data_IF_976716559256
#
_entry.id   IF_976716559256
#
_cell.length_a   1.000
_cell.length_b   1.000
_cell.length_c   1.000
_cell.angle_alpha   90.00
_cell.angle_beta   90.00
_cell.angle_gamma   90.00
#
_symmetry.space_group_name_H-M   'P 1'
#
loop_
_entity.id
_entity.type
_entity.pdbx_description
1 polymer ?
#
# COMPACT_ATOMS: atom_id res chain seq x y z
N UNK A 1 6.82 -26.31 -4.16
CA UNK A 1 6.60 -25.79 -2.75
C UNK A 1 8.06 -24.73 -2.87
N UNK A 2 7.74 -23.52 -2.50
CA UNK A 2 9.01 -22.44 -2.84
C UNK A 2 9.47 -22.75 -1.51
N UNK A 3 10.65 -23.09 -1.48
CA UNK A 3 11.28 -22.89 -0.29
C UNK A 3 11.74 -21.49 -0.21
N UNK A 4 11.08 -20.69 0.29
CA UNK A 4 11.42 -19.16 0.14
C UNK A 4 12.74 -19.09 1.25
N UNK A 5 13.88 -19.11 0.61
CA UNK A 5 14.89 -18.81 1.54
C UNK A 5 15.24 -17.10 2.34
N UNK A 6 15.32 -16.67 2.98
CA UNK A 6 15.15 -15.33 3.71
C UNK A 6 15.73 -14.31 2.87
N UNK A 7 16.71 -14.67 2.35
CA UNK A 7 17.57 -13.74 1.37
C UNK A 7 16.66 -13.61 -0.13
N UNK A 8 15.90 -14.72 -0.54
CA UNK A 8 14.96 -14.77 -1.50
C UNK A 8 14.07 -13.64 -1.49
N UNK A 9 13.72 -13.05 -0.17
CA UNK A 9 12.45 -12.82 0.22
C UNK A 9 12.83 -11.02 0.11
N UNK A 10 14.89 -11.06 0.68
CA UNK A 10 14.55 -10.13 0.97
C UNK A 10 15.12 -8.97 -0.08
N UNK A 11 15.46 -9.84 -1.04
CA UNK A 11 15.76 -9.74 -2.81
C UNK A 11 14.38 -9.22 -3.82
N UNK A 12 13.19 -9.69 -3.51
CA UNK A 12 12.02 -9.45 -3.33
C UNK A 12 11.56 -8.41 -3.05
N UNK A 13 11.74 -8.35 -1.98
CA UNK A 13 11.33 -6.85 -1.50
C UNK A 13 12.12 -5.74 -2.34
N UNK A 14 13.21 -5.54 -2.31
CA UNK A 14 14.13 -4.63 -2.79
C UNK A 14 13.82 -4.47 -4.24
N UNK A 15 13.74 -5.23 -4.91
CA UNK A 15 13.33 -5.71 -6.37
C UNK A 15 11.72 -4.69 -6.46
N UNK A 16 10.66 -5.01 -5.35
CA UNK A 16 9.32 -3.69 -5.25
C UNK A 16 9.67 -2.74 -5.19
N UNK A 17 10.61 -2.42 -4.30
CA UNK A 17 10.69 -0.81 -3.64
C UNK A 17 11.70 -0.06 -5.21
N UNK A 18 12.24 -0.78 -6.09
CA UNK A 18 12.83 -0.58 -7.19
C UNK A 18 11.53 -0.54 -7.99
N UNK A 19 11.07 -1.06 -8.21
CA UNK A 19 9.95 -1.32 -8.88
C UNK A 19 8.70 0.40 -8.99
N UNK A 20 8.25 0.55 -7.72
CA UNK A 20 7.43 1.54 -7.02
C UNK A 20 8.61 2.90 -7.18
N UNK A 21 9.86 3.01 -6.97
CA UNK A 21 10.70 4.01 -7.43
C UNK A 21 10.44 4.78 -8.88
N UNK A 22 10.20 3.30 -9.91
CA UNK A 22 10.62 3.64 -11.11
C UNK A 22 9.20 4.47 -11.64
N UNK A 23 7.89 3.52 -11.22
CA UNK A 23 6.38 4.06 -11.16
C UNK A 23 6.36 5.27 -10.70
N UNK A 24 7.20 6.02 -10.18
CA UNK A 24 7.10 7.60 -9.39
C UNK A 24 5.98 7.37 -8.38
N UNK A 25 6.57 6.45 -7.45
CA UNK A 25 5.46 6.52 -6.03
C UNK A 25 5.52 7.78 -5.25
N UNK A 26 4.67 8.47 -5.01
CA UNK A 26 4.69 9.77 -3.82
C UNK A 26 5.05 9.56 -2.67
N UNK A 27 4.62 8.27 -2.01
CA UNK A 27 4.73 7.94 -0.34
C UNK A 27 4.34 6.56 -0.26
N UNK A 28 5.10 5.90 0.89
CA UNK A 28 4.37 4.49 1.16
C UNK A 28 4.11 4.73 3.12
N UNK A 29 3.24 4.36 3.46
CA UNK A 29 2.90 3.86 4.63
C UNK A 29 3.25 2.49 4.79
N UNK A 30 4.49 2.69 6.16
CA UNK A 30 5.32 1.71 6.83
C UNK A 30 4.23 0.94 7.59
N UNK A 31 4.29 -0.40 7.17
CA UNK A 31 3.67 -1.32 8.08
C UNK A 31 4.29 -2.59 8.68
N UNK A 32 3.68 -3.08 9.69
CA UNK A 32 4.62 -4.20 10.19
C UNK A 32 5.20 -5.39 9.65
N UNK A 33 4.38 -5.67 7.97
CA UNK A 33 5.03 -6.27 6.68
C UNK A 33 6.41 -5.63 6.86
N UNK A 34 6.79 -4.41 6.71
CA UNK A 34 7.62 -4.26 5.76
C UNK A 34 8.82 -3.89 6.77
N UNK A 35 8.58 -4.40 8.07
CA UNK A 35 9.74 -5.04 9.23
C UNK A 35 10.44 -6.62 9.29
N UNK A 36 9.87 -7.08 8.25
CA UNK A 36 9.99 -8.90 8.23
C UNK A 36 11.31 -8.86 7.92
N UNK A 37 12.31 -8.06 7.45
CA UNK A 37 13.49 -8.56 7.40
C UNK A 37 14.77 -7.45 8.42
N UNK A 38 13.87 -7.22 9.05
CA UNK A 38 14.57 -6.23 10.22
C UNK A 38 14.56 -4.35 9.80
N UNK A 39 15.06 -3.94 10.83
CA UNK A 39 14.92 -1.94 11.04
C UNK A 39 15.98 -1.79 9.86
N UNK A 40 17.09 -2.12 10.31
CA UNK A 40 18.08 -2.06 9.41
C UNK A 40 18.21 -2.46 7.66
N UNK A 41 17.61 -3.11 7.60
CA UNK A 41 17.11 -3.51 5.95
C UNK A 41 16.48 -2.28 5.34
N UNK A 42 15.25 -2.15 6.19
CA UNK A 42 14.11 -1.16 5.49
C UNK A 42 14.83 -0.09 5.45
N UNK A 43 15.58 0.78 6.75
CA UNK A 43 16.39 1.81 6.62
C UNK A 43 17.29 1.69 5.30
N UNK A 44 18.23 1.15 4.58
CA UNK A 44 18.93 1.12 3.72
C UNK A 44 18.13 0.97 2.59
N UNK A 45 17.11 0.07 2.71
CA UNK A 45 16.30 1.12 1.24
C UNK A 45 15.93 2.02 0.82
N UNK A 46 16.23 2.79 1.94
CA UNK A 46 16.30 4.65 1.73
C UNK A 46 17.39 5.07 0.45
N UNK A 47 18.71 4.12 0.58
CA UNK A 47 19.68 4.79 -0.19
C UNK A 47 18.96 4.98 -1.73
N UNK A 48 17.78 3.99 -1.98
CA UNK A 48 17.41 3.87 -3.80
C UNK A 48 15.80 4.07 -3.47
N UNK A 49 15.40 4.79 -2.67
CA UNK A 49 13.62 5.07 -2.89
C UNK A 49 14.21 6.75 -2.58
N UNK A 50 13.25 7.23 -3.49
CA UNK A 50 13.37 8.89 -3.53
C UNK A 50 11.74 9.35 -2.73
N UNK A 51 10.78 8.48 -2.82
CA UNK A 51 9.78 8.67 -2.02
C UNK A 51 9.93 8.17 -0.65
N UNK A 52 9.29 9.13 -0.02
CA UNK A 52 9.14 9.36 1.74
C UNK A 52 8.63 8.27 2.19
N UNK A 53 9.05 7.55 3.78
CA UNK A 53 8.18 6.48 4.23
C UNK A 53 7.52 7.08 5.56
N UNK A 54 6.46 7.16 5.48
CA UNK A 54 5.27 7.29 6.48
C UNK A 54 5.05 6.45 7.81
N UNK A 55 5.06 7.57 8.76
CA UNK A 55 4.55 6.29 10.12
C UNK A 55 4.45 7.20 11.12
N UNK A 56 2.92 7.51 11.59
CA UNK A 56 2.73 8.73 12.30
C UNK A 56 2.43 8.02 13.39
N UNK A 57 2.30 7.13 13.60
CA UNK A 57 2.10 6.06 15.03
C UNK A 57 2.55 5.06 15.60
N UNK A 58 3.52 4.90 14.65
CA UNK A 58 4.83 3.52 14.77
C UNK A 58 6.38 4.30 15.53
N UNK A 59 6.43 3.32 16.34
CA UNK A 59 7.98 3.07 17.77
C UNK A 59 8.41 2.27 17.03
N UNK A 60 9.57 1.98 17.16
CA UNK A 60 11.34 1.46 17.99
C UNK A 60 11.86 1.81 18.86
N UNK A 61 11.63 0.64 19.65
CA UNK A 61 12.46 0.87 21.36
C UNK A 61 11.43 2.15 22.23
N UNK A 62 10.04 2.51 21.57
CA UNK A 62 9.49 3.80 22.40
C UNK A 62 9.99 4.76 21.63
N UNK A 63 10.17 5.21 20.33
CA UNK A 63 10.70 6.39 19.72
C UNK A 63 10.49 6.33 18.35
N UNK A 64 10.60 7.12 17.92
CA UNK A 64 10.25 7.79 16.43
C UNK A 64 11.46 6.88 15.66
N UNK A 65 11.21 6.30 14.47
CA UNK A 65 12.27 6.28 13.17
C UNK A 65 12.84 7.39 12.42
N UNK A 66 14.03 7.55 12.77
CA UNK A 66 14.48 8.74 12.56
C UNK A 66 14.97 9.01 10.82
N UNK A 67 14.28 7.96 9.75
CA UNK A 67 14.40 7.53 8.63
C UNK A 67 12.73 7.90 7.88
N UNK A 68 12.18 8.32 9.06
CA UNK A 68 10.49 7.88 8.29
C UNK A 68 9.98 9.46 9.25
N UNK A 69 8.84 9.99 8.33
CA UNK A 69 8.00 10.92 8.26
C UNK A 69 6.80 10.70 9.08
N UNK A 70 6.22 11.61 9.88
CA UNK A 70 5.24 11.46 11.07
C UNK A 70 3.99 11.69 9.72
N UNK A 71 4.39 12.72 8.64
CA UNK A 71 3.57 13.21 8.12
C UNK A 71 4.20 13.80 6.52
N UNK A 72 3.64 14.34 5.79
CA UNK A 72 5.06 14.83 4.54
C UNK A 72 3.56 16.23 4.20
N UNK A 73 3.78 17.10 3.72
CA UNK A 73 3.28 17.89 2.52
C UNK A 73 3.68 17.87 1.37
N UNK A 74 2.72 17.79 0.32
CA UNK A 74 3.30 17.55 -1.27
C UNK A 74 2.30 19.05 -1.92
N UNK A 75 3.23 19.76 -2.94
CA UNK A 75 2.55 20.78 -3.16
C UNK A 75 2.25 20.26 -4.70
N UNK A 76 1.09 20.13 -4.87
CA UNK A 76 0.43 20.06 -6.36
C UNK A 76 -0.56 20.98 -7.18
N UNK A 77 0.04 21.71 -7.99
CA UNK A 77 -0.40 23.01 -8.74
C UNK A 77 -1.03 24.11 -7.76
N UNK A 78 -0.34 24.41 -6.66
CA UNK A 78 -0.01 25.19 -5.62
C UNK A 78 -0.99 24.70 -4.26
N UNK A 79 -1.79 23.32 -4.49
CA UNK A 79 -2.64 23.07 -3.68
C UNK A 79 -1.96 22.56 -2.69
N UNK A 80 -1.30 22.22 -1.18
CA UNK A 80 -0.51 21.99 -0.30
C UNK A 80 -1.83 20.53 0.42
N UNK A 81 -0.83 19.16 -0.19
CA UNK A 81 -1.58 18.01 0.80
C UNK A 81 -1.02 17.96 1.35
N UNK A 82 -1.42 17.19 2.73
CA UNK A 82 -0.80 16.45 3.81
C UNK A 82 -1.19 15.13 3.48
N UNK A 83 -0.17 13.98 3.72
CA UNK A 83 -0.33 12.56 3.46
C UNK A 83 0.26 12.23 4.82
N UNK A 84 -0.76 11.19 5.61
CA UNK A 84 -0.34 10.53 7.13
C UNK A 84 -0.46 9.38 6.78
N UNK A 85 0.56 8.47 7.58
CA UNK A 85 0.18 7.17 7.86
C UNK A 85 0.01 6.50 8.97
N UNK A 86 -0.65 5.67 9.41
CA UNK A 86 -1.47 4.68 10.08
C UNK A 86 -1.50 3.34 10.10
N UNK A 87 -0.83 2.82 11.35
CA UNK A 87 -0.87 1.55 11.68
C UNK A 87 -1.81 0.80 12.48
N UNK A 88 -2.39 -0.28 12.39
CA UNK A 88 -3.12 -0.87 13.66
C UNK A 88 -2.33 -1.76 14.53
N UNK A 89 -2.47 -0.88 15.74
CA UNK A 89 -1.66 -1.07 17.01
C UNK A 89 -2.28 -3.51 17.11
N UNK A 90 -3.06 -3.31 17.13
CA UNK A 90 -3.16 -4.53 17.36
C UNK A 90 -2.44 -5.45 16.80
N UNK A 91 -1.75 -5.44 15.23
CA UNK A 91 -1.25 -6.42 14.33
C UNK A 91 0.22 -6.38 15.08
N UNK A 92 0.40 -5.63 15.67
CA UNK A 92 1.82 -6.13 16.55
C UNK A 92 1.50 -7.19 17.73
N UNK A 93 0.51 -7.17 18.65
CA UNK A 93 -0.50 -7.90 19.65
C UNK A 93 -0.63 -9.08 19.30
N UNK A 94 -1.66 -9.68 17.78
CA UNK A 94 -1.74 -10.95 16.92
C UNK A 94 -0.90 -11.80 16.97
N UNK A 95 0.57 -10.98 16.35
CA UNK A 95 1.57 -12.62 16.46
C UNK A 95 2.30 -12.37 16.93
N UNK A 96 2.64 -12.66 18.50
CA UNK A 96 2.72 -12.63 19.70
C UNK A 96 4.80 -13.65 18.88
N UNK A 97 5.91 -13.78 18.99
CA UNK A 97 6.63 -14.34 18.73
C UNK A 97 7.55 -14.47 17.28
N UNK A 98 6.74 -13.16 16.47
CA UNK A 98 7.99 -12.90 15.25
C UNK A 98 8.85 -11.54 15.99
N UNK A 99 10.10 -12.17 15.92
CA UNK A 99 11.36 -11.97 16.11
C UNK A 99 10.98 -10.51 15.61
N UNK A 100 11.05 -10.08 14.19
CA UNK A 100 11.09 -8.82 13.73
C UNK A 100 9.98 -7.61 14.48
N UNK A 101 8.95 -8.27 15.13
CA UNK A 101 7.63 -7.32 15.52
C UNK A 101 8.35 -6.74 17.46
N UNK A 102 9.46 -7.33 18.17
CA UNK A 102 9.52 -7.38 19.22
C UNK A 102 9.76 -5.75 19.91
N UNK A 103 10.67 -5.38 19.07
CA UNK A 103 10.73 -3.76 19.48
C UNK A 103 10.12 -2.61 18.83
N UNK A 104 8.89 -3.66 17.70
CA UNK A 104 7.97 -2.58 17.57
C UNK A 104 6.32 -2.12 18.68
N UNK A 105 6.51 -0.78 18.43
CA UNK A 105 5.17 -0.26 19.52
C UNK A 105 4.48 0.73 18.53
N UNK A 106 2.88 0.84 19.10
CA UNK A 106 2.16 1.91 18.46
C UNK A 106 1.50 2.67 19.02
N UNK A 107 1.50 4.18 19.18
CA UNK A 107 0.63 5.19 19.44
C UNK A 107 -0.72 4.94 19.14
N UNK A 108 -1.56 4.79 19.68
CA UNK A 108 -3.45 4.47 19.33
C UNK A 108 -3.77 5.90 18.55
N UNK A 109 -4.08 5.04 17.31
CA UNK A 109 -4.46 5.91 16.04
C UNK A 109 -5.32 7.05 16.44
N UNK A 110 -6.08 7.10 17.03
CA UNK A 110 -6.77 8.65 17.79
C UNK A 110 -5.77 9.77 18.15
N UNK A 111 -5.17 9.09 19.27
CA UNK A 111 -4.15 10.45 20.17
C UNK A 111 -2.91 10.49 18.40
N UNK A 112 -2.61 9.72 18.15
CA UNK A 112 -2.02 10.35 17.24
C UNK A 112 -2.31 11.21 15.56
N UNK A 113 -3.38 11.05 15.64
CA UNK A 113 -4.01 11.95 15.06
C UNK A 113 -4.25 13.11 15.53
N UNK A 114 -4.93 13.39 16.60
CA UNK A 114 -5.29 14.40 17.66
C UNK A 114 -4.33 15.47 18.29
N UNK A 115 -2.72 14.63 18.03
CA UNK A 115 -1.82 15.14 18.49
C UNK A 115 -1.31 16.32 16.98
N UNK A 116 -1.50 15.52 15.74
CA UNK A 116 -0.52 15.48 14.36
C UNK A 116 -1.66 16.78 13.69
N UNK A 117 -2.66 16.78 13.89
CA UNK A 117 -4.03 17.66 12.95
C UNK A 117 -4.06 18.83 12.81
N UNK A 118 -3.98 19.34 14.13
CA UNK A 118 -3.87 21.07 14.75
C UNK A 118 -2.96 21.89 13.66
N UNK A 119 -1.26 21.27 13.67
CA UNK A 119 -0.49 21.75 12.75
C UNK A 119 -0.34 21.32 11.29
N UNK A 120 -1.14 20.06 11.12
CA UNK A 120 -1.38 19.75 9.54
C UNK A 120 -2.56 20.71 8.99
N UNK A 121 -3.44 21.02 9.40
CA UNK A 121 -4.05 21.75 9.09
C UNK A 121 -4.19 23.03 8.69
N UNK A 122 -2.91 23.58 9.83
CA UNK A 122 -2.55 24.83 9.70
C UNK A 122 -1.62 25.04 8.37
N UNK A 123 -1.43 24.02 8.12
CA UNK A 123 -0.20 24.23 6.52
C UNK A 123 -0.67 23.61 5.29
N UNK A 124 -1.85 22.88 5.51
CA UNK A 124 -2.03 22.38 4.46
C UNK A 124 -3.69 21.84 3.59
N UNK A 125 -4.29 22.06 2.59
CA UNK A 125 -5.33 22.51 2.08
C UNK A 125 -6.27 21.41 2.10
N UNK A 126 -5.54 19.71 1.71
CA UNK A 126 -5.99 18.71 1.85
C UNK A 126 -5.33 17.66 2.63
N UNK A 127 -5.88 16.91 3.44
CA UNK A 127 -5.33 16.01 4.51
C UNK A 127 -5.62 14.60 3.86
N UNK A 128 -5.18 14.02 3.53
CA UNK A 128 -5.07 12.21 3.04
C UNK A 128 -4.51 11.74 4.18
N UNK A 129 -5.11 10.19 4.93
CA UNK A 129 -5.00 9.42 5.35
C UNK A 129 -4.41 7.95 4.89
N UNK A 130 -3.19 7.38 4.82
CA UNK A 130 -3.16 6.03 4.44
C UNK A 130 -3.18 5.29 5.60
N UNK A 131 -4.71 4.61 5.74
CA UNK A 131 -4.84 3.79 7.29
C UNK A 131 -4.36 1.97 6.36
N UNK A 132 -3.33 1.49 7.54
CA UNK A 132 -3.69 0.23 7.59
C UNK A 132 -4.48 -0.44 9.06
N UNK A 133 -5.81 0.20 9.28
CA UNK A 133 -6.34 -0.53 10.32
C UNK A 133 -7.54 -1.22 9.87
N UNK A 134 -7.53 -1.52 8.49
CA UNK A 134 -8.89 -2.18 7.92
C UNK A 134 -10.01 -0.93 7.53
N UNK A 135 -11.35 -1.34 7.25
CA UNK A 135 -12.18 -0.26 6.79
C UNK A 135 -13.12 -0.19 7.60
N UNK A 136 -13.57 -0.92 9.00
CA UNK A 136 -14.10 -0.64 9.92
C UNK A 136 -13.84 0.18 11.04
N UNK A 137 -12.31 -0.36 11.52
CA UNK A 137 -11.71 0.50 12.50
C UNK A 137 -11.20 2.12 11.54
N UNK A 138 -11.16 2.52 10.40
CA UNK A 138 -10.85 3.87 9.85
C UNK A 138 -11.97 4.27 9.90
N UNK A 139 -13.11 3.82 9.63
CA UNK A 139 -14.49 4.29 9.75
C UNK A 139 -14.91 5.04 11.18
N UNK A 140 -14.49 4.17 12.06
CA UNK A 140 -14.74 4.12 13.78
C UNK A 140 -14.07 5.16 14.47
N UNK A 141 -12.58 5.69 13.83
CA UNK A 141 -11.41 6.27 13.86
C UNK A 141 -12.26 7.80 13.46
N UNK A 142 -12.73 7.91 11.74
CA UNK A 142 -13.10 8.92 11.31
C UNK A 142 -14.38 10.04 12.01
N UNK A 143 -14.81 9.18 12.57
CA UNK A 143 -16.32 9.73 13.70
C UNK A 143 -15.79 10.20 14.73
N UNK A 144 -14.77 10.11 15.31
CA UNK A 144 -13.89 10.53 16.64
C UNK A 144 -13.43 11.63 16.45
N UNK A 145 -12.50 11.78 14.94
CA UNK A 145 -11.36 12.61 14.66
C UNK A 145 -12.08 13.86 13.62
N UNK A 146 -11.85 14.96 13.68
CA UNK A 146 -12.27 15.79 12.42
C UNK A 146 -10.66 16.19 11.97
N UNK A 147 -10.52 17.05 10.60
CA UNK A 147 -9.69 16.98 9.92
C UNK A 147 -8.86 16.22 9.16
N UNK A 148 -9.42 15.01 8.42
CA UNK A 148 -9.34 14.12 7.34
C UNK A 148 -10.09 14.12 6.25
N UNK A 149 -9.58 14.55 5.28
CA UNK A 149 -10.80 14.75 4.15
C UNK A 149 -11.16 13.90 3.16
N UNK A 150 -9.76 12.75 3.19
CA UNK A 150 -9.58 11.33 2.46
C UNK A 150 -9.10 10.13 2.94
N UNK A 151 -9.41 9.14 3.25
CA UNK A 151 -8.92 7.95 3.88
C UNK A 151 -8.41 7.17 2.77
N UNK A 152 -7.66 6.99 2.81
CA UNK A 152 -6.98 4.87 1.97
C UNK A 152 -6.92 3.93 2.81
N UNK A 153 -7.93 3.49 2.92
CA UNK A 153 -7.87 2.20 3.93
C UNK A 153 -7.32 0.53 3.28
N UNK A 154 -6.38 0.44 4.08
CA UNK A 154 -5.99 -1.24 3.46
C UNK A 154 -5.76 -1.92 4.76
N UNK A 155 -5.58 -3.52 4.75
CA UNK A 155 -5.29 -4.23 5.58
C UNK A 155 -6.38 -5.30 5.60
N UNK A 156 -7.76 -5.26 5.26
CA UNK A 156 -8.73 -6.38 4.71
C UNK A 156 -8.07 -6.98 3.67
N UNK A 157 -8.60 -8.46 4.18
CA UNK A 157 -7.99 -9.41 3.56
C UNK A 157 -9.49 -9.92 2.89
N UNK A 158 -10.19 -8.43 2.30
CA UNK A 158 -11.63 -9.01 1.42
C UNK A 158 -11.33 -7.77 0.49
N UNK A 159 -11.84 -8.31 -0.64
CA UNK A 159 -11.68 -7.02 -1.81
C UNK A 159 -13.35 -6.45 -1.33
N UNK A 160 -13.10 -5.22 -1.53
CA UNK A 160 -14.60 -4.26 -1.54
C UNK A 160 -14.20 -3.33 -2.84
N UNK A 161 -15.05 -2.65 -3.89
CA UNK A 161 -15.34 -2.51 -4.69
C UNK A 161 -15.01 -0.89 -3.90
N UNK A 162 -14.64 0.09 -4.59
CA UNK A 162 -14.51 1.60 -4.15
C UNK A 162 -15.62 2.14 -3.57
N UNK A 163 -16.03 2.15 -2.34
CA UNK A 163 -17.14 2.47 -1.48
C UNK A 163 -16.94 3.89 -1.23
N UNK A 164 -17.08 4.92 -1.92
CA UNK A 164 -17.30 6.02 -1.31
C UNK A 164 -18.25 6.20 -0.36
N UNK A 165 -18.10 6.20 1.10
CA UNK A 165 -18.40 6.77 1.90
C UNK A 165 -18.94 7.78 2.11
N UNK A 166 -20.24 8.30 1.93
CA UNK A 166 -20.70 9.71 1.84
C UNK A 166 -20.17 10.93 2.55
N UNK A 167 -19.23 10.11 4.26
CA UNK A 167 -18.75 10.93 5.02
C UNK A 167 -18.18 10.37 6.00
N UNK A 168 -16.79 10.20 6.17
CA UNK A 168 -15.31 10.83 5.15
C UNK A 168 -15.46 9.96 3.80
N UNK A 169 -14.92 10.34 2.95
CA UNK A 169 -14.37 9.67 2.18
C UNK A 169 -13.51 8.35 2.02
N UNK A 170 -13.91 7.56 2.34
CA UNK A 170 -12.81 6.32 2.58
C UNK A 170 -12.62 5.51 0.81
N UNK A 171 -11.57 5.17 0.60
CA UNK A 171 -11.16 4.15 -0.67
C UNK A 171 -10.16 2.98 -0.07
N UNK A 172 -11.14 2.61 -1.05
CA UNK A 172 -9.82 0.89 -0.94
C UNK A 172 -9.59 0.42 -2.41
N UNK A 173 -8.67 -0.64 -2.44
CA UNK A 173 -8.58 -1.31 -3.40
C UNK A 173 -8.41 -2.50 -3.33
N UNK A 174 -8.61 -3.14 -2.38
CA UNK A 174 -8.42 -4.51 -2.04
C UNK A 174 -6.94 -5.08 -1.73
N UNK A 175 -6.59 -6.51 -2.40
CA UNK A 175 -5.16 -7.06 -1.89
C UNK A 175 -4.98 -8.12 -3.36
N UNK A 176 -3.45 -7.82 -3.15
CA UNK A 176 -2.46 -8.83 -3.98
C UNK A 176 -2.05 -8.06 -5.27
N UNK A 177 -2.24 -6.61 -5.41
CA UNK A 177 -1.81 -5.79 -6.72
C UNK A 177 -2.90 -6.35 -8.28
N UNK A 178 -3.85 -6.59 -7.18
CA UNK A 178 -5.11 -7.07 -8.57
C UNK A 178 -5.44 -5.81 -9.50
N UNK A 179 -5.55 -4.54 -8.82
CA UNK A 179 -6.49 -3.07 -9.10
C UNK A 179 -5.49 -2.45 -8.74
N UNK A 180 -5.83 -1.14 -9.67
CA UNK A 180 -5.43 -0.11 -9.40
C UNK A 180 -6.77 0.99 -8.85
N UNK A 181 -6.82 1.60 -7.58
CA UNK A 181 -7.21 2.45 -6.95
C UNK A 181 -6.79 3.74 -8.07
N UNK A 182 -8.12 4.50 -8.67
CA UNK A 182 -8.19 5.96 -9.16
C UNK A 182 -9.28 6.59 -9.01
N UNK A 183 -9.10 7.71 -7.95
CA UNK A 183 -9.93 8.83 -7.67
C UNK A 183 -9.60 10.92 -8.01
N UNK A 184 -10.16 10.66 -8.28
CA UNK A 184 -10.41 12.13 -8.40
C UNK A 184 -10.94 13.11 -7.02
N UNK A 185 -9.51 13.95 -6.78
CA UNK A 185 -9.99 14.47 -5.36
C UNK A 185 -10.27 16.52 -6.20
N UNK A 186 -11.16 16.90 -5.70
CA UNK A 186 -11.54 18.38 -5.53
C UNK A 186 -11.64 19.02 -4.71
N UNK A 187 -11.20 20.50 -4.76
CA UNK A 187 -11.36 21.25 -3.78
C UNK A 187 -12.12 22.35 -4.30
N UNK A 188 -13.06 22.75 -3.47
CA UNK A 188 -13.95 24.00 -3.97
C UNK A 188 -13.58 25.25 -2.84
N UNK A 189 -14.01 26.52 -4.05
CA UNK A 189 -13.98 28.20 -3.30
C UNK A 189 -14.21 27.97 -2.12
N UNK A 190 -15.33 27.00 -1.10
CA UNK A 190 -15.17 26.87 0.29
C UNK A 190 -14.70 26.16 1.36
N UNK A 191 -13.66 25.60 0.23
CA UNK A 191 -12.49 24.77 1.44
C UNK A 191 -13.11 22.65 1.49
N UNK A 192 -14.06 22.59 0.88
CA UNK A 192 -14.86 21.53 0.59
C UNK A 192 -13.84 20.84 -0.05
N UNK A 193 -13.32 19.61 0.38
CA UNK A 193 -13.20 18.30 -0.77
C UNK A 193 -14.33 17.65 -0.73
N UNK A 194 -13.93 17.34 -2.07
CA UNK A 194 -15.02 15.83 -2.63
C UNK A 194 -14.36 14.88 -3.58
N UNK A 195 -14.62 13.61 -3.27
CA UNK A 195 -14.01 12.52 -3.91
C UNK A 195 -14.96 12.35 -5.07
N UNK A 196 -14.46 12.60 -6.25
CA UNK A 196 -14.97 12.29 -8.17
C UNK A 196 -14.47 11.24 -8.44
N UNK A 197 -15.19 10.86 -9.38
CA UNK A 197 -14.71 9.52 -10.24
C UNK A 197 -13.93 8.75 -9.41
N UNK A 198 -14.50 7.73 -8.31
CA UNK A 198 -13.48 6.90 -7.96
C UNK A 198 -13.78 5.47 -8.65
N UNK A 199 -12.64 5.29 -8.81
CA UNK A 199 -12.57 3.46 -9.40
C UNK A 199 -11.54 2.64 -9.69
N UNK A 200 -12.02 1.37 -10.00
CA UNK A 200 -10.58 0.45 -9.60
C UNK A 200 -10.46 -0.08 -11.21
N UNK A 201 -9.57 0.01 -11.21
CA UNK A 201 -9.21 -0.69 -12.85
C UNK A 201 -8.45 -1.23 -12.63
N UNK A 202 -8.77 -3.10 -12.93
CA UNK A 202 -8.37 -4.27 -12.98
C UNK A 202 -6.96 -4.01 -13.67
N UNK A 203 -5.90 -5.05 -12.94
CA UNK A 203 -4.86 -5.45 -13.42
C UNK A 203 -4.60 -6.50 -14.06
N UNK A 204 -5.23 -7.23 -15.30
CA UNK A 204 -5.13 -8.13 -15.96
C UNK A 204 -4.43 -8.50 -16.86
N UNK A 205 -3.81 -9.39 -17.62
CA UNK A 205 -3.48 -10.25 -18.72
C UNK A 205 -3.58 -8.95 -20.11
N UNK A 206 -4.71 -8.26 -20.32
CA UNK A 206 -4.88 -7.46 -20.75
C UNK A 206 -4.36 -6.27 -20.97
N UNK A 207 -3.92 -6.09 -20.06
CA UNK A 207 -2.49 -4.65 -19.47
C UNK A 207 -1.40 -5.02 -20.29
N UNK A 208 -0.95 -4.53 -21.12
CA UNK A 208 0.50 -3.72 -21.52
C UNK A 208 1.50 -3.98 -20.81
N UNK A 209 2.15 -4.77 -20.64
CA UNK A 209 3.30 -4.53 -19.67
C UNK A 209 4.15 -3.54 -19.61
N UNK A 210 4.87 -2.92 -18.85
CA UNK A 210 5.78 -1.72 -18.59
C UNK A 210 6.91 -2.25 -19.47
N UNK A 211 7.66 -2.03 -20.19
CA UNK A 211 9.33 -2.27 -20.27
C UNK A 211 10.43 -2.15 -19.55
N UNK A 212 10.31 -0.89 -18.55
CA UNK A 212 10.85 -0.72 -17.74
C UNK A 212 10.85 -1.24 -16.45
N UNK A 213 9.41 -1.82 -15.94
CA UNK A 213 9.45 -3.17 -15.02
C UNK A 213 9.70 -3.89 -15.53
N UNK A 214 9.40 -4.59 -16.53
CA UNK A 214 10.30 -5.73 -17.34
C UNK A 214 12.21 -6.22 -17.22
N UNK A 215 12.76 -4.87 -17.58
CA UNK A 215 13.99 -4.98 -17.24
C UNK A 215 14.28 -4.81 -15.86
N UNK A 216 13.62 -4.36 -14.70
CA UNK A 216 13.84 -4.45 -13.39
C UNK A 216 13.63 -5.93 -12.77
N UNK A 217 12.39 -6.60 -13.04
CA UNK A 217 12.36 -7.87 -12.72
C UNK A 217 13.56 -8.63 -13.19
N UNK A 218 14.04 -8.12 -14.72
CA UNK A 218 14.87 -9.45 -15.47
C UNK A 218 15.81 -9.36 -14.70
N UNK A 219 16.44 -8.10 -14.52
CA UNK A 219 18.00 -7.80 -13.55
C UNK A 219 17.71 -8.75 -12.51
N UNK A 220 16.81 -8.16 -11.64
CA UNK A 220 16.47 -8.99 -10.31
C UNK A 220 16.28 -10.34 -10.72
N UNK A 221 16.31 -11.15 -11.28
CA UNK A 221 16.35 -12.91 -11.56
C UNK A 221 17.55 -13.20 -11.82
N UNK A 222 18.18 -12.43 -12.59
CA UNK A 222 19.53 -12.70 -13.51
C UNK A 222 20.85 -12.54 -12.24
N UNK A 223 20.12 -11.44 -11.20
CA UNK A 223 21.17 -11.62 -9.85
C UNK A 223 21.25 -12.21 -8.86
N UNK A 224 19.82 -12.81 -8.33
CA UNK A 224 19.95 -13.98 -8.28
C UNK A 224 19.68 -15.34 -8.74
N UNK A 225 20.09 -15.58 -9.70
CA UNK A 225 20.24 -17.14 -10.67
C UNK A 225 21.77 -16.97 -10.51
N UNK A 226 22.46 -16.01 -10.36
CA UNK A 226 24.29 -16.35 -10.31
C UNK A 226 24.65 -16.39 -8.94
N UNK A 227 24.05 -16.23 -7.91
CA UNK A 227 23.87 -16.87 -6.45
C UNK A 227 23.56 -17.77 -6.47
N UNK A 228 22.89 -18.42 -7.39
CA UNK A 228 22.17 -19.77 -7.07
C UNK A 228 22.83 -20.84 -8.28
N UNK A 229 24.26 -20.24 -9.13
CA UNK A 229 24.73 -21.29 -10.02
C UNK A 229 25.36 -22.66 -9.70
N UNK A 230 24.44 -23.45 -8.85
CA UNK A 230 25.03 -24.58 -8.46
C UNK A 230 23.80 -25.95 -8.47
N UNK A 231 22.60 -25.32 -8.27
CA UNK A 231 21.30 -25.76 -8.43
C UNK A 231 20.37 -26.36 -9.54
N UNK A 232 20.16 -25.71 -10.59
CA UNK A 232 19.16 -25.48 -11.67
C UNK A 232 19.36 -25.52 -13.20
N UNK A 233 18.86 -26.17 -14.14
CA UNK A 233 19.29 -25.90 -14.89
C UNK A 233 18.04 -24.80 -15.75
N UNK A 234 18.86 -24.02 -16.75
CA UNK A 234 17.93 -22.34 -17.39
C UNK A 234 16.00 -22.99 -17.38
N UNK A 235 16.06 -24.52 -18.06
CA UNK A 235 14.82 -24.78 -18.32
C UNK A 235 13.76 -25.16 -16.96
N UNK A 236 14.42 -25.82 -16.14
CA UNK A 236 14.01 -25.41 -14.96
C UNK A 236 13.35 -24.33 -14.25
N UNK A 237 14.39 -22.80 -14.46
CA UNK A 237 13.70 -21.88 -13.84
C UNK A 237 13.10 -20.74 -14.71
N UNK A 238 12.85 -21.45 -16.19
CA UNK A 238 11.94 -21.15 -16.78
C UNK A 238 10.39 -21.58 -17.03
N UNK A 239 10.54 -23.43 -16.57
CA UNK A 239 9.31 -23.80 -16.22
C UNK A 239 8.68 -23.49 -14.47
N UNK A 240 9.50 -22.85 -13.57
CA UNK A 240 8.84 -22.12 -12.52
C UNK A 240 8.56 -20.60 -12.16
N UNK A 241 9.37 -19.88 -13.71
CA UNK A 241 8.37 -18.66 -14.19
C UNK A 241 7.06 -18.88 -14.46
N UNK A 242 7.11 -20.01 -15.74
CA UNK A 242 5.67 -20.19 -16.03
C UNK A 242 4.93 -20.40 -15.17
N UNK A 243 4.67 -21.59 -13.91
CA UNK A 243 4.39 -21.66 -13.25
C UNK A 243 3.62 -20.93 -11.69
N UNK A 244 4.37 -19.60 -12.00
CA UNK A 244 4.37 -18.16 -11.04
C UNK A 244 3.43 -17.49 -11.84
N UNK A 245 4.03 -17.60 -13.08
CA UNK A 245 2.72 -16.71 -13.49
C UNK A 245 1.45 -17.01 -14.38
N UNK A 246 1.37 -18.57 -14.48
CA UNK A 246 0.46 -19.60 -14.18
C UNK A 246 -0.26 -19.45 -12.94
N UNK A 247 0.21 -19.14 -11.26
CA UNK A 247 -0.26 -18.95 -10.43
C UNK A 247 -1.00 -17.34 -10.22
N UNK A 248 -0.11 -16.74 -10.78
CA UNK A 248 -0.87 -15.22 -11.37
C UNK A 248 -2.12 -14.98 -11.62
N UNK A 249 -2.06 -16.43 -12.73
CA UNK A 249 -3.27 -16.14 -14.30
C UNK A 249 -4.72 -16.62 -13.91
N UNK A 250 -4.99 -16.56 -11.96
CA UNK A 250 -6.20 -16.34 -11.28
C UNK A 250 -6.89 -15.14 -12.05
N UNK A 251 -7.93 -15.28 -13.15
CA UNK A 251 -8.26 -14.58 -13.27
C UNK A 251 -9.45 -13.56 -12.35
N UNK A 252 -9.21 -12.38 -12.00
CA UNK A 252 -10.02 -11.88 -11.43
C UNK A 252 -11.84 -11.89 -11.48
N UNK A 253 -11.81 -12.91 -12.57
CA UNK A 253 -13.32 -13.52 -13.15
C UNK A 253 -13.69 -14.51 -12.63
N UNK A 254 -12.74 -15.49 -11.76
CA UNK A 254 -12.62 -16.71 -11.17
C UNK A 254 -12.73 -16.29 -9.63
N UNK A 255 -12.17 -15.23 -9.27
CA UNK A 255 -12.18 -14.86 -7.79
C UNK A 255 -13.88 -14.59 -7.88
N UNK A 256 -14.28 -13.62 -8.48
CA UNK A 256 -15.34 -12.86 -8.34
C UNK A 256 -16.63 -14.34 -8.61
N UNK A 257 -16.66 -15.20 -9.47
CA UNK A 257 -17.43 -16.75 -9.66
C UNK A 257 -17.43 -17.49 -8.24
N UNK A 258 -16.25 -17.22 -7.41
CA UNK A 258 -16.40 -17.82 -6.17
C UNK A 258 -16.87 -16.91 -5.29
N UNK A 259 -17.67 -15.75 -5.38
CA UNK A 259 -18.34 -14.71 -4.37
C UNK A 259 -19.02 -14.18 -5.31
N UNK A 260 -20.61 -14.99 -5.85
CA UNK A 260 -21.49 -14.39 -6.47
C UNK A 260 -22.43 -13.40 -5.76
N UNK A 261 -22.76 -13.56 -4.65
CA UNK A 261 -23.68 -12.23 -3.98
C UNK A 261 -22.85 -11.34 -3.68
N UNK A 262 -21.46 -10.74 -4.12
CA UNK A 262 -21.19 -9.51 -3.38
C UNK A 262 -20.86 -8.43 -4.67
N UNK A 263 -22.19 -8.76 -5.67
CA UNK A 263 -21.34 -7.60 -6.76
C UNK A 263 -22.32 -7.52 -7.56
N UNK A 264 -23.50 -6.91 -7.16
CA UNK A 264 -23.96 -6.01 -8.10
C UNK A 264 -23.57 -5.21 -9.14
N UNK A 265 -22.82 -5.57 -10.33
CA UNK A 265 -22.18 -4.76 -10.96
C UNK A 265 -23.30 -3.93 -12.33
N UNK A 266 -23.72 -2.73 -11.89
CA UNK A 266 -24.72 -2.20 -12.26
C UNK A 266 -24.30 -1.90 -13.95
N UNK A 267 -24.73 -2.54 -15.17
CA UNK A 267 -24.39 -2.30 -16.55
C UNK A 267 -24.51 -0.75 -16.60
N UNK A 268 -23.57 -0.20 -17.09
CA UNK A 268 -23.95 0.87 -18.39
C UNK A 268 -24.54 0.94 -18.92
N UNK A 269 -26.23 1.68 -18.54
CA UNK A 269 -26.96 1.69 -19.49
C UNK A 269 -26.92 1.77 -20.63
N UNK A 270 -27.37 1.16 -21.41
CA UNK A 270 -27.52 1.38 -23.17
C UNK A 270 -27.99 2.02 -23.55
N UNK A 271 -27.58 2.70 -24.14
CA UNK A 271 -28.20 4.01 -24.68
C UNK A 271 -28.84 3.62 -26.43
N UNK A 272 -29.79 3.38 -26.09
CA UNK A 272 -30.59 2.85 -27.79
C UNK A 272 -30.63 4.72 -28.60
#
# INVERSE_FOLDING_TARGET
>A
AFHDRPQDQEYQAETMLKAMEFMGYDVLNIGTPEFRFGKDFLKDTRSYTSFPYVASNLLYDGKKLPWTEEYIIKDINGLKIAIIGLINPDTLTESPGLEYLKNLDAIPAQIALQRLLPEIRAKADIVILLSLLGLEQTQALLKKVEGIDVAISSADKRWYPPSVCPEPNILQTGTGGRALGYARITLNDKGVVSVEDAKLITLDETMPDDAGIKDIIQAAFKANWHGQANVKSEKQAQEEIEELMEGLKQSPREFLEQYPDKLQIEKPGGME
#
